data_IF_572628886444
#
_entry.id   IF_572628886444
#
_cell.length_a   1.000
_cell.length_b   1.000
_cell.length_c   1.000
_cell.angle_alpha   90.00
_cell.angle_beta   90.00
_cell.angle_gamma   90.00
#
_symmetry.space_group_name_H-M   'P 1'
#
loop_
_entity.id
_entity.type
_entity.pdbx_description
1 polymer ?
#
# COMPACT_ATOMS: atom_id res chain seq x y z
N UNK A 1 -1.98 -21.07 9.60
CA UNK A 1 -3.25 -20.06 9.58
C UNK A 1 -3.67 -20.34 8.28
N UNK A 2 -4.74 -20.44 7.94
CA UNK A 2 -5.10 -20.66 6.59
C UNK A 2 -5.61 -19.06 5.79
N UNK A 3 -5.21 -18.88 4.59
CA UNK A 3 -5.36 -17.19 4.26
C UNK A 3 -6.68 -17.36 3.37
N UNK A 4 -7.02 -18.91 3.03
CA UNK A 4 -8.29 -18.86 2.08
C UNK A 4 -9.55 -18.61 2.31
N UNK A 5 -9.85 -18.42 3.23
CA UNK A 5 -10.74 -18.12 4.36
C UNK A 5 -11.26 -16.01 4.56
N UNK A 6 -10.03 -15.42 3.59
CA UNK A 6 -10.53 -14.21 3.71
C UNK A 6 -10.36 -13.96 2.08
N UNK A 7 -11.23 -12.78 1.62
CA UNK A 7 -11.66 -12.72 0.22
C UNK A 7 -9.88 -11.77 -0.05
N UNK A 8 -9.69 -12.19 -1.45
CA UNK A 8 -8.26 -11.52 -1.60
C UNK A 8 -8.63 -11.28 -3.39
N UNK A 9 -8.38 -10.22 -3.71
CA UNK A 9 -8.35 -9.90 -5.49
C UNK A 9 -6.73 -9.71 -5.71
N UNK A 10 -6.27 -10.46 -7.09
CA UNK A 10 -4.85 -10.39 -7.27
C UNK A 10 -4.98 -8.82 -7.89
N UNK A 11 -4.24 -8.34 -7.02
CA UNK A 11 -3.85 -6.46 -8.05
C UNK A 11 -1.73 -6.44 -8.16
N UNK A 12 -1.21 -7.31 -7.79
CA UNK A 12 0.18 -6.94 -8.11
C UNK A 12 0.75 -8.67 -8.62
N UNK A 13 2.13 -8.56 -8.87
CA UNK A 13 3.11 -9.88 -8.85
C UNK A 13 3.56 -10.19 -7.68
N UNK A 14 2.71 -11.46 -7.48
CA UNK A 14 3.01 -12.31 -6.16
C UNK A 14 4.27 -12.61 -6.69
N UNK A 15 4.73 -13.82 -5.35
CA UNK A 15 6.03 -14.57 -5.48
C UNK A 15 7.12 -13.63 -5.51
N UNK A 16 7.44 -12.38 -4.86
CA UNK A 16 8.41 -11.48 -5.65
C UNK A 16 9.63 -12.33 -4.76
N UNK A 17 10.90 -11.57 -5.70
CA UNK A 17 12.28 -12.76 -5.12
C UNK A 17 12.62 -12.33 -3.99
N UNK A 18 13.41 -13.61 -3.61
CA UNK A 18 14.12 -13.34 -2.21
C UNK A 18 15.72 -13.22 -3.01
N UNK A 19 16.31 -12.53 -2.83
CA UNK A 19 17.38 -12.18 -3.29
C UNK A 19 18.89 -12.04 -2.15
N UNK A 20 20.09 -12.77 -3.06
CA UNK A 20 20.73 -12.79 -2.40
C UNK A 20 21.96 -11.50 -2.68
N UNK A 21 22.48 -10.51 -1.56
CA UNK A 21 23.50 -9.35 -1.76
C UNK A 21 24.61 -9.39 -1.70
N UNK A 22 25.52 -10.29 -2.38
CA UNK A 22 26.78 -10.87 -1.94
C UNK A 22 28.02 -9.91 -1.92
N UNK A 23 27.53 -8.61 -2.78
CA UNK A 23 28.68 -7.85 -2.85
C UNK A 23 28.41 -7.06 -1.12
N UNK A 24 27.57 -6.60 -1.16
CA UNK A 24 27.07 -5.93 0.26
C UNK A 24 27.56 -6.65 1.43
N UNK A 25 27.10 -7.89 1.63
CA UNK A 25 27.75 -8.91 2.94
C UNK A 25 28.83 -8.96 2.70
N UNK A 26 30.19 -9.13 1.46
CA UNK A 26 31.06 -8.81 1.54
C UNK A 26 31.92 -7.64 2.22
N UNK A 27 31.46 -6.14 1.62
CA UNK A 27 31.95 -5.27 1.75
C UNK A 27 31.61 -4.69 3.32
N UNK A 28 30.56 -5.15 4.17
CA UNK A 28 30.62 -5.13 5.31
C UNK A 28 31.27 -6.03 6.34
N UNK A 29 31.93 -7.10 5.57
CA UNK A 29 32.56 -8.66 6.79
C UNK A 29 31.25 -9.51 6.81
N UNK A 30 30.33 -9.57 5.99
CA UNK A 30 29.19 -10.12 6.71
C UNK A 30 28.05 -9.54 7.19
N UNK A 31 26.69 -9.80 7.73
CA UNK A 31 26.35 -11.05 7.97
C UNK A 31 25.98 -11.48 6.09
N UNK A 32 25.25 -12.85 5.56
CA UNK A 32 25.08 -12.89 4.65
C UNK A 32 23.41 -12.32 4.27
N UNK A 33 23.29 -11.31 3.89
CA UNK A 33 22.37 -10.50 3.37
C UNK A 33 21.19 -10.97 2.35
N UNK A 34 20.09 -10.99 2.54
CA UNK A 34 19.22 -10.81 1.37
C UNK A 34 17.98 -10.36 1.44
N UNK A 35 17.62 -9.98 0.33
CA UNK A 35 16.53 -8.98 0.04
C UNK A 35 14.87 -9.50 -0.58
N UNK A 36 13.85 -9.48 0.14
CA UNK A 36 12.81 -9.52 -0.50
C UNK A 36 12.23 -8.82 -1.01
N UNK A 37 11.59 -8.79 -2.89
CA UNK A 37 11.67 -7.23 -3.56
C UNK A 37 10.20 -7.29 -3.71
N UNK A 38 9.82 -6.64 -2.19
CA UNK A 38 8.40 -6.30 -2.25
C UNK A 38 8.29 -4.76 -3.12
N UNK A 39 9.50 -4.55 -3.58
CA UNK A 39 9.12 -3.42 -4.44
C UNK A 39 8.73 -3.48 -5.83
N UNK A 40 9.01 -4.95 -6.02
CA UNK A 40 8.80 -5.39 -7.34
C UNK A 40 7.25 -5.78 -7.20
N UNK A 41 6.16 -5.63 -6.92
CA UNK A 41 4.82 -5.83 -7.27
C UNK A 41 3.67 -5.36 -8.51
N UNK A 42 3.94 -4.67 -8.79
CA UNK A 42 3.80 -3.93 -9.88
C UNK A 42 3.09 -3.22 -10.16
N UNK A 43 1.76 -2.98 -9.26
CA UNK A 43 0.78 -2.16 -9.04
C UNK A 43 0.97 -0.76 -9.08
N UNK A 44 0.97 0.29 -10.37
CA UNK A 44 1.83 1.65 -10.48
C UNK A 44 3.01 1.74 -9.70
N UNK A 45 4.20 0.78 -10.61
CA UNK A 45 5.79 0.69 -9.87
C UNK A 45 5.72 -0.33 -8.42
N UNK A 46 4.74 -0.32 -8.00
CA UNK A 46 4.49 -1.47 -6.79
C UNK A 46 5.02 -1.40 -5.41
N UNK A 47 5.52 -1.76 -4.42
CA UNK A 47 5.73 -1.81 -3.19
C UNK A 47 4.74 -2.81 -2.40
N UNK A 48 5.30 -2.37 -0.90
CA UNK A 48 4.34 -3.00 0.08
C UNK A 48 2.75 -3.00 0.36
N UNK A 49 2.19 -2.12 -0.48
CA UNK A 49 0.72 -1.72 -0.32
C UNK A 49 0.07 -2.30 -1.18
N UNK A 50 0.50 -3.05 -2.06
CA UNK A 50 -0.40 -3.56 -2.70
C UNK A 50 -0.60 -5.00 -2.80
N UNK A 51 0.16 -5.23 -1.37
CA UNK A 51 -0.06 -7.16 -0.51
C UNK A 51 -1.52 -6.24 0.32
N UNK A 52 -1.59 -5.97 1.28
CA UNK A 52 -2.45 -5.40 1.78
C UNK A 52 -3.66 -4.87 0.83
N UNK A 53 -3.03 -4.40 0.01
CA UNK A 53 -4.40 -3.65 -0.99
C UNK A 53 -5.17 -5.21 -1.91
N UNK A 54 -4.52 -6.10 -1.82
CA UNK A 54 -5.45 -7.41 -2.40
C UNK A 54 -6.49 -7.90 -1.70
N UNK A 55 -6.34 -7.55 0.07
CA UNK A 55 -7.54 -7.81 0.85
C UNK A 55 -8.83 -6.86 1.19
N UNK A 56 -7.79 -5.87 1.01
CA UNK A 56 -8.62 -4.55 1.50
C UNK A 56 -9.55 -4.37 0.18
N UNK A 57 -9.03 -4.16 -0.65
CA UNK A 57 -10.26 -4.21 -2.06
C UNK A 57 -11.02 -4.90 -2.13
N UNK A 58 -10.72 -6.76 -1.71
CA UNK A 58 -11.62 -7.80 -1.95
C UNK A 58 -12.67 -7.38 -0.85
N UNK A 59 -12.47 -6.89 0.55
CA UNK A 59 -13.55 -6.36 1.07
C UNK A 59 -13.96 -5.25 0.65
N UNK A 60 -13.89 -3.83 0.19
CA UNK A 60 -14.52 -3.26 -0.44
C UNK A 60 -15.61 -3.65 -1.75
N UNK A 61 -15.05 -4.38 -2.77
CA UNK A 61 -16.15 -5.40 -3.69
C UNK A 61 -17.11 -6.19 -3.07
N UNK A 62 -16.77 -7.01 -1.94
CA UNK A 62 -17.73 -7.48 -1.02
C UNK A 62 -18.80 -6.86 -0.77
N UNK A 63 -18.59 -5.57 0.03
CA UNK A 63 -19.71 -4.82 0.55
C UNK A 63 -19.93 -3.55 -0.54
N UNK A 64 -19.60 -3.74 -2.03
CA UNK A 64 -20.48 -3.37 -3.06
C UNK A 64 -20.04 -1.57 -3.02
N UNK A 65 -18.64 -1.07 -2.84
CA UNK A 65 -18.48 -0.13 -2.43
C UNK A 65 -18.15 0.14 -4.04
N UNK A 66 -18.36 1.94 -4.62
CA UNK A 66 -18.56 2.20 -5.72
C UNK A 66 -16.68 2.94 -5.54
N UNK A 67 -16.80 3.81 -4.54
CA UNK A 67 -15.74 4.49 -3.96
C UNK A 67 -14.84 4.16 -2.88
N UNK A 68 -13.09 4.40 -3.21
CA UNK A 68 -12.38 4.48 -2.60
C UNK A 68 -11.81 5.42 -1.92
N UNK A 69 -12.04 5.69 -0.54
CA UNK A 69 -11.37 6.97 0.34
C UNK A 69 -10.02 6.46 1.06
N UNK A 70 -9.06 7.02 0.79
CA UNK A 70 -7.48 7.12 1.55
C UNK A 70 -7.26 8.39 2.24
N UNK A 71 -5.95 8.36 3.03
CA UNK A 71 -5.11 9.75 3.08
C UNK A 71 -3.66 9.05 2.96
N UNK A 72 -2.65 9.92 3.04
CA UNK A 72 -1.08 9.80 2.92
C UNK A 72 -0.30 11.15 2.92
N UNK A 73 1.00 11.27 3.48
CA UNK A 73 1.56 12.48 2.73
C UNK A 73 1.42 12.76 1.39
N UNK A 74 2.00 14.20 0.61
CA UNK A 74 2.56 14.55 -0.46
C UNK A 74 2.47 13.18 -1.63
N UNK A 75 3.81 12.93 -1.39
CA UNK A 75 4.19 11.70 -1.97
C UNK A 75 4.15 10.37 -1.51
N UNK A 76 2.90 10.18 -0.74
CA UNK A 76 2.57 8.84 -0.48
C UNK A 76 2.43 7.66 -1.24
N UNK A 77 3.38 6.73 -1.22
CA UNK A 77 3.29 5.29 -1.69
C UNK A 77 1.96 4.61 -1.31
N UNK A 78 1.33 4.97 -0.75
CA UNK A 78 -0.18 4.07 -0.22
C UNK A 78 -1.07 5.11 -1.17
N UNK A 79 -1.49 6.10 -1.26
CA UNK A 79 -2.50 6.66 -1.97
C UNK A 79 -2.12 6.45 -2.98
N UNK A 80 -0.80 6.33 -4.05
CA UNK A 80 -0.45 5.56 -5.76
C UNK A 80 -0.86 4.30 -5.49
N UNK A 81 -0.51 3.54 -4.36
CA UNK A 81 -1.24 2.16 -5.13
C UNK A 81 -2.86 1.87 -4.45
N UNK A 82 -3.33 2.56 -3.87
CA UNK A 82 -4.79 2.93 -3.41
C UNK A 82 -5.43 3.20 -5.19
N UNK A 83 -4.74 4.13 -5.61
CA UNK A 83 -5.70 4.89 -6.97
C UNK A 83 -5.24 3.78 -8.01
N UNK A 84 -4.01 3.35 -7.76
CA UNK A 84 -3.81 2.30 -8.77
C UNK A 84 -4.48 1.21 -9.05
N UNK A 85 -4.91 0.61 -7.60
CA UNK A 85 -5.90 -0.29 -7.44
C UNK A 85 -7.69 -0.03 -7.82
N UNK A 86 -7.84 0.84 -7.42
CA UNK A 86 -9.13 1.45 -7.66
C UNK A 86 -9.92 1.59 -9.11
N UNK A 87 -8.78 2.09 -9.99
CA UNK A 87 -8.83 2.16 -11.08
C UNK A 87 -8.71 1.21 -11.85
N UNK A 88 -8.19 0.30 -11.61
CA UNK A 88 -7.82 -1.51 -11.89
C UNK A 88 -9.75 -2.01 -11.57
N UNK A 89 -10.28 -1.38 -10.62
CA UNK A 89 -11.38 -2.30 -10.09
C UNK A 89 -12.78 -1.58 -10.61
N UNK A 90 -12.19 -0.18 -11.66
CA UNK A 90 -13.41 0.55 -11.86
C UNK A 90 -14.21 1.26 -11.13
N UNK A 91 -13.39 1.64 -9.67
CA UNK A 91 -14.22 2.27 -8.76
C UNK A 91 -13.46 3.90 -9.01
N UNK A 92 -13.79 4.55 -8.65
CA UNK A 92 -13.50 5.81 -8.01
C UNK A 92 -12.67 5.84 -6.83
N UNK A 93 -11.57 6.90 -6.85
CA UNK A 93 -10.83 6.86 -5.55
C UNK A 93 -10.75 8.31 -5.19
N UNK A 94 -11.22 8.72 -4.06
CA UNK A 94 -10.75 10.39 -3.44
C UNK A 94 -9.29 10.15 -2.79
N UNK A 95 -8.62 10.66 -2.59
CA UNK A 95 -7.10 10.46 -1.43
C UNK A 95 -6.90 12.16 -1.35
N UNK A 96 -6.92 12.23 0.44
CA UNK A 96 -6.84 13.26 0.76
C UNK A 96 -5.05 13.09 1.71
N UNK A 97 -4.52 14.30 0.47
CA UNK A 97 -2.96 14.54 1.07
C UNK A 97 -2.92 15.59 2.24
N UNK A 98 -2.46 15.21 3.34
CA UNK A 98 -1.46 15.86 4.24
C UNK A 98 -0.29 16.56 4.03
N UNK A 99 -0.02 17.87 3.87
CA UNK A 99 1.48 18.18 3.49
C UNK A 99 2.40 18.48 5.30
N UNK A 100 2.74 17.55 5.54
CA UNK A 100 3.32 17.25 6.43
C UNK A 100 4.54 18.45 7.18
N UNK A 101 5.37 18.31 5.46
CA UNK A 101 6.71 19.37 5.22
C UNK A 101 6.72 20.78 5.26
N UNK A 102 5.60 21.30 4.75
CA UNK A 102 5.76 22.46 4.42
C UNK A 102 6.49 22.64 3.04
N UNK A 103 6.96 22.03 2.49
CA UNK A 103 7.98 21.81 1.40
C UNK A 103 7.32 22.25 -0.02
N UNK A 104 7.72 23.22 -0.68
CA UNK A 104 7.15 23.89 -1.25
C UNK A 104 8.01 23.81 -2.94
N UNK A 105 8.72 22.69 -3.28
CA UNK A 105 9.39 22.45 -4.36
C UNK A 105 8.37 21.61 -5.59
N UNK A 106 8.45 22.16 -6.06
CA UNK A 106 7.48 22.25 -7.85
C UNK A 106 7.57 20.51 -8.01
N UNK A 107 8.98 20.08 -7.55
CA UNK A 107 9.37 18.56 -7.84
C UNK A 107 8.46 17.57 -6.70
N UNK A 108 8.47 18.10 -5.42
CA UNK A 108 7.73 17.45 -4.32
C UNK A 108 6.07 17.45 -4.78
N UNK A 109 6.22 18.42 -5.24
CA UNK A 109 4.24 18.81 -5.23
C UNK A 109 3.71 18.10 -6.47
N UNK A 110 4.28 18.37 -7.58
CA UNK A 110 3.81 17.44 -9.03
C UNK A 110 4.49 16.35 -9.50
N UNK A 111 5.78 15.96 -9.17
CA UNK A 111 6.12 14.96 -9.61
C UNK A 111 5.98 13.61 -9.15
N UNK A 112 6.52 12.40 -9.60
CA UNK A 112 6.50 10.86 -8.17
C UNK A 112 4.87 10.78 -8.63
N UNK A 113 4.69 10.42 -7.49
CA UNK A 113 3.57 9.61 -6.27
C UNK A 113 2.70 10.80 -6.99
N UNK A 114 2.37 12.14 -7.00
CA UNK A 114 1.76 12.80 -7.48
C UNK A 114 1.25 13.21 -8.92
N UNK A 115 2.11 12.84 -9.90
CA UNK A 115 1.89 13.10 -11.46
C UNK A 115 1.17 11.23 -11.40
N UNK A 116 1.43 9.95 -11.07
CA UNK A 116 0.94 8.97 -11.24
C UNK A 116 -0.99 9.23 -10.74
N UNK A 117 -0.88 9.62 -9.53
CA UNK A 117 -2.42 9.84 -9.04
C UNK A 117 -3.36 10.94 -9.89
N UNK A 118 -2.66 11.68 -10.53
CA UNK A 118 -3.72 12.71 -11.10
C UNK A 118 -3.48 12.02 -12.52
N UNK A 119 -2.33 11.06 -13.37
CA UNK A 119 -2.77 10.66 -14.23
C UNK A 119 -3.65 9.54 -14.38
N UNK A 120 -3.94 9.09 -13.16
CA UNK A 120 -4.73 7.86 -12.98
C UNK A 120 -6.36 8.18 -12.50
N UNK A 121 -6.65 9.27 -12.70
CA UNK A 121 -7.66 10.43 -12.82
C UNK A 121 -8.36 10.27 -11.13
N UNK A 122 -7.52 9.88 -10.37
CA UNK A 122 -7.70 10.45 -8.80
C UNK A 122 -8.10 12.17 -8.31
N UNK A 123 -9.38 12.07 -7.72
CA UNK A 123 -9.38 13.73 -7.32
C UNK A 123 -8.79 13.67 -6.23
N UNK A 124 -7.62 14.51 -5.96
CA UNK A 124 -7.05 15.04 -5.07
C UNK A 124 -7.41 16.15 -3.96
N UNK A 125 -7.24 15.91 -2.36
CA UNK A 125 -7.37 16.94 -1.86
C UNK A 125 -6.50 17.20 -0.74
N UNK A 126 -6.00 18.35 -0.88
CA UNK A 126 -4.61 18.85 0.48
C UNK A 126 -5.36 19.41 1.44
N UNK A 127 -4.69 19.26 2.54
CA UNK A 127 -4.98 19.44 3.75
C UNK A 127 -3.66 19.78 4.67
N UNK A 128 -3.92 20.65 5.73
CA UNK A 128 -2.68 21.04 6.35
C UNK A 128 -2.62 20.22 7.37
N UNK A 129 -0.91 20.32 7.44
CA UNK A 129 -0.13 19.65 8.65
C UNK A 129 -1.40 19.76 10.10
N UNK A 130 -1.32 18.40 10.86
CA UNK A 130 -2.27 18.36 11.85
C UNK A 130 -3.49 18.31 11.73
N UNK A 131 -4.08 18.68 10.90
CA UNK A 131 -5.30 17.88 10.67
C UNK A 131 -6.33 16.67 10.76
N UNK A 132 -7.12 16.11 11.79
CA UNK A 132 -7.42 14.76 11.88
C UNK A 132 -8.25 14.14 10.94
N UNK A 133 -7.16 13.75 10.00
CA UNK A 133 -7.66 12.97 8.63
C UNK A 133 -8.71 11.86 9.04
N UNK A 134 -8.83 11.45 9.80
CA UNK A 134 -9.91 10.04 10.18
C UNK A 134 -10.98 10.97 10.17
N UNK A 135 -11.16 12.25 10.53
CA UNK A 135 -12.35 13.12 10.86
C UNK A 135 -12.85 13.35 9.10
N UNK A 136 -11.87 13.90 8.64
CA UNK A 136 -11.58 14.78 7.05
C UNK A 136 -11.86 13.55 6.47
N UNK A 137 -11.58 11.92 6.23
CA UNK A 137 -12.29 11.12 5.55
C UNK A 137 -13.62 10.70 5.63
N UNK A 138 -13.82 10.58 6.95
CA UNK A 138 -15.38 10.46 7.43
C UNK A 138 -16.25 11.88 6.82
N UNK A 139 -16.03 12.65 7.06
CA UNK A 139 -16.49 13.71 6.51
C UNK A 139 -16.76 13.49 4.72
N UNK A 140 -15.57 13.44 4.11
CA UNK A 140 -15.69 12.58 2.40
C UNK A 140 -16.54 11.66 2.47
N UNK A 141 -17.10 10.54 3.30
CA UNK A 141 -17.31 9.53 3.08
C UNK A 141 -18.66 9.61 3.00
N UNK A 142 -18.70 10.68 4.05
CA UNK A 142 -20.63 11.39 4.18
C UNK A 142 -21.00 12.14 2.89
N UNK A 143 -20.37 13.00 2.40
CA UNK A 143 -20.50 13.30 0.91
C UNK A 143 -20.22 12.71 0.20
N UNK A 144 -20.04 11.29 -0.38
CA UNK A 144 -20.44 10.50 -1.23
C UNK A 144 -21.14 10.02 -1.07
N UNK A 145 -22.09 9.59 0.05
CA UNK A 145 -23.06 8.83 0.45
C UNK A 145 -24.53 9.76 0.05
N UNK A 146 -24.13 11.10 0.28
CA UNK A 146 -25.25 12.42 -0.30
C UNK A 146 -25.37 12.47 -1.41
N UNK A 147 -24.48 12.16 -2.48
CA UNK A 147 -24.53 11.96 -3.60
C UNK A 147 -25.12 10.46 -4.09
N UNK A 148 -25.35 9.53 -3.45
CA UNK A 148 -25.90 8.25 -3.72
C UNK A 148 -24.86 7.30 -4.23
N UNK A 149 -23.56 7.28 -3.76
CA UNK A 149 -22.09 6.63 -3.95
C UNK A 149 -22.53 5.60 -2.23
N UNK A 150 -21.25 4.52 -2.46
CA UNK A 150 -20.93 3.97 -1.57
C UNK A 150 -19.77 3.55 -1.38
N UNK A 151 -19.29 4.75 0.00
CA UNK A 151 -17.68 4.90 0.10
C UNK A 151 -17.14 3.49 1.08
N UNK A 152 -15.79 3.52 0.54
CA UNK A 152 -14.70 2.69 1.46
C UNK A 152 -13.64 3.31 2.13
N UNK A 153 -13.68 3.33 3.40
CA UNK A 153 -12.28 4.21 4.01
C UNK A 153 -11.82 3.23 3.86
N UNK A 154 -10.51 3.48 3.65
CA UNK A 154 -9.00 2.80 3.92
C UNK A 154 -7.83 4.08 4.92
N UNK A 155 -7.43 3.42 5.99
CA UNK A 155 -7.18 3.89 7.29
C UNK A 155 -5.41 4.65 6.41
N UNK A 156 -4.77 5.33 7.05
CA UNK A 156 -3.44 5.46 6.29
C UNK A 156 -2.36 4.17 6.13
N UNK A 157 -2.22 4.02 4.94
CA UNK A 157 -1.15 2.82 4.64
C UNK A 157 -1.57 1.83 5.25
N UNK A 158 -3.02 1.88 4.45
CA UNK A 158 -3.68 0.62 4.75
C UNK A 158 -3.93 -0.59 5.99
N UNK A 159 -3.18 0.60 7.21
CA UNK A 159 -3.07 -0.68 8.43
C UNK A 159 -4.11 -0.41 9.66
N UNK A 160 -4.55 -1.64 8.78
CA UNK A 160 -6.08 -2.16 9.86
C UNK A 160 -5.84 -4.34 9.67
N UNK A 161 -7.18 -4.63 10.57
CA UNK A 161 -6.57 -6.18 10.57
C UNK A 161 -7.16 -6.59 9.22
N UNK A 162 -7.34 -6.26 7.88
CA UNK A 162 -7.48 -6.79 7.23
C UNK A 162 -6.37 -6.91 6.55
N UNK A 163 -5.74 -5.25 6.04
CA UNK A 163 -4.67 -5.47 5.40
C UNK A 163 -3.55 -5.91 5.77
N UNK A 164 -3.39 -5.85 7.18
CA UNK A 164 -2.39 -6.68 7.63
C UNK A 164 -1.75 -8.29 6.82
N UNK A 165 -3.28 -8.69 6.28
CA UNK A 165 -3.58 -10.42 5.86
C UNK A 165 -2.44 -10.30 5.29
N UNK A 166 -2.07 -9.16 4.35
CA UNK A 166 -1.03 -9.35 2.84
C UNK A 166 0.24 -9.60 3.82
N UNK A 167 0.80 -9.37 4.62
CA UNK A 167 2.43 -9.39 5.53
C UNK A 167 2.00 -10.37 6.38
N UNK A 168 0.90 -11.20 6.62
CA UNK A 168 0.71 -12.29 6.74
C UNK A 168 1.49 -13.45 5.61
N UNK A 169 0.25 -13.24 4.38
CA UNK A 169 0.87 -13.32 3.35
C UNK A 169 2.30 -13.85 2.59
N UNK A 170 3.05 -12.56 2.98
CA UNK A 170 4.02 -12.16 2.54
C UNK A 170 5.37 -13.18 3.82
N UNK A 171 5.01 -13.54 5.03
CA UNK A 171 5.50 -14.33 5.52
C UNK A 171 5.51 -15.35 5.41
N UNK A 172 4.26 -16.17 4.78
CA UNK A 172 4.01 -17.37 3.98
C UNK A 172 4.82 -17.92 2.93
N UNK A 173 5.10 -16.81 2.28
CA UNK A 173 5.65 -16.31 0.86
C UNK A 173 7.24 -16.87 1.30
N UNK A 174 7.90 -15.88 2.26
CA UNK A 174 9.37 -16.31 2.48
C UNK A 174 9.39 -17.45 3.04
N UNK A 175 9.08 -18.15 3.89
CA UNK A 175 8.78 -19.42 3.94
C UNK A 175 9.28 -19.99 2.87
N UNK A 176 8.36 -20.67 2.40
CA UNK A 176 8.50 -21.55 1.18
C UNK A 176 9.50 -21.09 0.53
N UNK A 177 9.82 -19.74 0.34
CA UNK A 177 11.21 -19.82 -0.53
C UNK A 177 12.51 -19.58 0.20
N UNK A 178 12.16 -19.89 1.45
CA UNK A 178 14.10 -19.76 2.49
C UNK A 178 13.77 -21.54 2.43
N UNK A 179 12.81 -22.36 2.56
CA UNK A 179 13.10 -23.54 2.55
C UNK A 179 13.42 -24.39 1.20
N UNK A 180 13.04 -23.52 -0.03
CA UNK A 180 13.30 -24.10 -1.36
C UNK A 180 14.72 -23.65 -1.42
N UNK A 181 15.32 -23.09 -1.15
CA UNK A 181 16.66 -22.28 -0.70
C UNK A 181 17.52 -23.08 0.05
N UNK A 182 17.33 -23.88 0.62
CA UNK A 182 17.26 -24.25 2.23
C UNK A 182 18.62 -23.17 3.21
N UNK A 183 17.29 -21.80 2.79
CA UNK A 183 18.19 -21.20 3.81
C UNK A 183 18.11 -20.48 5.18
N UNK A 184 18.72 -20.64 5.96
CA UNK A 184 18.21 -20.78 7.38
C UNK A 184 18.07 -18.66 7.85
N UNK A 185 16.99 -18.38 8.08
CA UNK A 185 16.62 -16.99 7.99
C UNK A 185 16.79 -16.84 10.03
N UNK A 186 17.87 -16.13 9.95
CA UNK A 186 18.08 -15.63 11.66
C UNK A 186 17.57 -14.66 12.24
N UNK A 187 16.71 -13.39 10.98
CA UNK A 187 16.68 -12.12 11.18
C UNK A 187 15.84 -11.46 10.34
N UNK A 188 14.18 -10.86 10.10
CA UNK A 188 14.39 -10.08 9.53
C UNK A 188 13.91 -8.43 10.04
N UNK A 189 14.37 -7.47 8.81
CA UNK A 189 14.32 -6.40 8.56
C UNK A 189 13.52 -5.74 8.29
N UNK A 190 12.50 -4.55 8.89
CA UNK A 190 11.77 -3.95 7.82
C UNK A 190 11.47 -2.59 8.46
N UNK A 191 10.99 -1.53 7.04
CA UNK A 191 10.54 -0.49 8.02
C UNK A 191 9.31 -0.65 8.67
N UNK A 192 9.22 0.23 9.31
CA UNK A 192 8.10 0.33 10.33
C UNK A 192 7.52 2.09 10.20
N UNK A 193 6.52 2.27 9.31
CA UNK A 193 5.51 3.39 9.08
C UNK A 193 4.07 3.19 10.20
N UNK A 194 3.50 3.62 9.26
CA UNK A 194 1.85 2.92 9.61
C UNK A 194 1.64 1.28 10.25
N UNK A 195 2.75 0.68 11.38
CA UNK A 195 2.99 -0.54 11.46
C UNK A 195 2.16 -1.74 11.27
N UNK A 196 0.76 -1.45 10.15
CA UNK A 196 0.20 -3.02 9.47
C UNK A 196 1.36 -4.08 8.71
N UNK A 197 3.08 -3.29 8.27
CA UNK A 197 3.25 -4.52 7.84
C UNK A 197 4.69 -4.80 8.62
#
# INVERSE_FOLDING_TARGET
>A
MHLARFPRIKLGHMHTPLEHMPRLSAALGGPQLYIKRDDCTGLATGGNKTRKLEFLMADAVEQGADTVITQGATQSNHARQTVAAAARLGMKCIILLEDRTGYTDPNYLDSGNVFLDRLMGSPTRTYAAGTDMNAAMRAVAEEVKAEGGKPYVIPGGGSNPIGALGYVNCAIEILTQANDMQLRVARVVHATGSAGT
#
